data_IF_404812306801
#
_entry.id   IF_404812306801
#
_cell.length_a   1.000
_cell.length_b   1.000
_cell.length_c   1.000
_cell.angle_alpha   90.00
_cell.angle_beta   90.00
_cell.angle_gamma   90.00
#
_symmetry.space_group_name_H-M   'P 1'
#
loop_
_entity.id
_entity.type
_entity.pdbx_description
1 polymer ?
#
# COMPACT_ATOMS: atom_id res chain seq x y z
N UNK A 1 17.45 -8.43 -20.25
CA UNK A 1 18.76 -9.63 -19.93
C UNK A 1 17.55 -11.02 -20.41
N UNK A 2 18.85 -11.88 -21.15
CA UNK A 2 18.76 -13.14 -21.82
C UNK A 2 17.99 -14.34 -20.82
N UNK A 3 17.32 -15.51 -21.05
CA UNK A 3 17.29 -16.98 -20.14
C UNK A 3 18.72 -16.98 -19.53
N UNK A 4 20.15 -17.20 -20.17
CA UNK A 4 21.24 -17.34 -19.94
C UNK A 4 21.77 -16.68 -18.91
N UNK A 5 21.74 -15.45 -18.95
CA UNK A 5 21.76 -14.80 -18.11
C UNK A 5 21.24 -14.59 -16.98
N UNK A 6 19.54 -14.95 -16.89
CA UNK A 6 19.36 -14.75 -15.83
C UNK A 6 19.56 -16.25 -15.26
N UNK A 7 19.74 -17.36 -15.30
CA UNK A 7 20.24 -18.71 -15.14
C UNK A 7 21.58 -18.48 -14.57
N UNK A 8 22.16 -17.83 -15.19
CA UNK A 8 23.76 -17.71 -14.75
C UNK A 8 23.94 -16.83 -13.24
N UNK A 9 23.30 -15.71 -13.20
CA UNK A 9 23.05 -15.28 -11.89
C UNK A 9 21.85 -16.17 -10.85
N UNK A 10 21.37 -16.73 -11.30
CA UNK A 10 20.36 -17.71 -10.24
C UNK A 10 21.53 -18.51 -9.66
N UNK A 11 22.65 -19.02 -10.80
CA UNK A 11 23.23 -20.39 -10.13
C UNK A 11 24.43 -19.42 -9.30
N UNK A 12 24.87 -18.63 -9.53
CA UNK A 12 25.68 -17.67 -8.42
C UNK A 12 25.07 -17.74 -7.43
N UNK A 13 23.97 -17.13 -7.07
CA UNK A 13 23.28 -16.91 -5.85
C UNK A 13 23.16 -18.11 -5.19
N UNK A 14 22.78 -19.26 -5.70
CA UNK A 14 22.67 -20.97 -5.26
C UNK A 14 24.14 -21.33 -5.18
N UNK A 15 24.84 -20.67 -5.70
CA UNK A 15 26.40 -21.81 -5.02
C UNK A 15 26.62 -20.88 -3.51
N UNK A 16 26.57 -19.40 -4.00
CA UNK A 16 26.66 -18.54 -2.49
C UNK A 16 26.31 -19.07 -1.25
N UNK A 17 24.74 -19.02 -1.33
CA UNK A 17 23.89 -19.80 -0.27
C UNK A 17 24.59 -21.22 -0.04
N UNK A 18 25.02 -22.34 -0.67
CA UNK A 18 25.06 -23.19 -0.70
C UNK A 18 26.34 -23.20 0.17
N UNK A 19 27.51 -22.08 -0.51
CA UNK A 19 28.56 -22.08 0.60
C UNK A 19 28.15 -21.50 2.10
N UNK A 20 27.11 -20.77 2.18
CA UNK A 20 26.76 -20.58 3.54
C UNK A 20 26.57 -21.26 4.41
N UNK A 21 25.55 -22.56 3.81
CA UNK A 21 25.27 -23.89 4.45
C UNK A 21 26.08 -24.60 5.04
N UNK A 22 27.29 -24.88 4.12
CA UNK A 22 28.35 -25.60 4.53
C UNK A 22 29.52 -25.00 5.60
N UNK A 23 28.98 -23.75 5.94
CA UNK A 23 29.89 -23.12 7.48
C UNK A 23 29.28 -22.69 8.25
N UNK A 24 28.08 -23.68 8.55
CA UNK A 24 27.06 -23.35 9.70
C UNK A 24 27.95 -24.59 10.63
N UNK A 25 27.95 -23.48 11.92
CA UNK A 25 28.90 -23.80 13.02
C UNK A 25 27.65 -24.58 13.89
N UNK A 26 28.60 -26.02 14.24
CA UNK A 26 27.64 -26.77 15.55
C UNK A 26 28.40 -26.28 16.46
N UNK A 27 27.45 -25.95 17.26
CA UNK A 27 27.44 -25.34 19.13
C UNK A 27 26.28 -26.27 19.56
N UNK A 28 27.12 -26.52 20.76
CA UNK A 28 26.49 -27.44 21.75
C UNK A 28 24.65 -27.21 21.70
N UNK A 29 24.21 -26.31 21.72
CA UNK A 29 22.69 -26.67 21.43
C UNK A 29 21.91 -26.34 20.52
N UNK A 30 22.53 -25.78 19.23
CA UNK A 30 22.67 -25.78 17.66
C UNK A 30 23.12 -25.67 16.47
N UNK A 31 22.80 -25.56 15.71
CA UNK A 31 23.44 -25.30 14.83
C UNK A 31 23.06 -24.24 13.99
N UNK A 32 24.09 -23.37 14.04
CA UNK A 32 24.36 -21.87 13.81
C UNK A 32 24.85 -21.12 12.55
N UNK A 33 24.16 -19.89 11.86
CA UNK A 33 25.17 -19.21 10.93
C UNK A 33 25.99 -18.40 12.05
N UNK A 34 27.37 -18.33 11.01
CA UNK A 34 28.80 -17.57 11.52
C UNK A 34 28.06 -15.69 11.41
N UNK A 35 28.74 -15.21 12.39
CA UNK A 35 28.95 -13.90 12.16
C UNK A 35 28.69 -12.81 11.23
N UNK A 36 29.65 -14.15 10.04
CA UNK A 36 30.09 -13.12 8.92
C UNK A 36 29.46 -13.61 8.04
N UNK A 37 28.74 -14.50 8.04
CA UNK A 37 27.62 -14.80 6.95
C UNK A 37 26.20 -14.39 7.20
N UNK A 38 25.70 -14.26 8.71
CA UNK A 38 24.51 -14.05 8.77
C UNK A 38 24.04 -12.54 7.35
N UNK A 39 25.11 -11.37 7.67
CA UNK A 39 24.56 -9.84 7.30
C UNK A 39 24.51 -10.35 5.29
N UNK A 40 25.40 -11.15 5.05
CA UNK A 40 25.62 -11.72 3.58
C UNK A 40 25.12 -12.34 3.22
N UNK A 41 24.08 -12.73 4.47
CA UNK A 41 23.24 -14.06 3.81
C UNK A 41 21.70 -13.07 3.48
N UNK A 42 21.36 -12.25 4.21
CA UNK A 42 20.47 -11.09 4.49
C UNK A 42 20.50 -10.47 3.23
N UNK A 43 21.48 -9.94 2.82
CA UNK A 43 22.08 -9.17 1.81
C UNK A 43 21.71 -9.77 0.39
N UNK A 44 21.95 -11.27 0.06
CA UNK A 44 21.69 -12.50 -0.86
C UNK A 44 20.21 -12.09 -1.07
N UNK A 45 19.70 -12.47 -0.11
CA UNK A 45 17.86 -12.91 0.35
C UNK A 45 17.45 -11.41 -0.64
N UNK A 46 17.38 -9.88 0.15
CA UNK A 46 17.08 -8.65 -0.75
C UNK A 46 17.89 -9.35 -2.24
N UNK A 47 18.98 -9.34 -2.89
CA UNK A 47 19.10 -9.04 -4.08
C UNK A 47 19.01 -10.43 -4.99
N UNK A 48 18.15 -11.34 -4.16
CA UNK A 48 17.75 -11.94 -5.03
C UNK A 48 15.95 -11.65 -5.29
N UNK A 49 15.74 -11.44 -4.65
CA UNK A 49 13.93 -10.98 -4.68
C UNK A 49 13.68 -9.78 -5.28
N UNK A 50 14.83 -8.73 -5.21
CA UNK A 50 14.75 -7.80 -6.46
C UNK A 50 15.06 -8.00 -7.74
N UNK A 51 16.23 -8.74 -8.09
CA UNK A 51 16.65 -9.67 -8.85
C UNK A 51 15.28 -10.28 -10.25
N UNK A 52 14.80 -10.84 -8.95
CA UNK A 52 13.63 -12.02 -9.74
C UNK A 52 12.29 -10.72 -10.11
N UNK A 53 11.98 -9.88 -9.42
CA UNK A 53 11.27 -9.10 -9.74
C UNK A 53 11.64 -8.37 -10.92
N UNK A 54 12.61 -7.99 -10.95
CA UNK A 54 13.19 -6.90 -11.99
C UNK A 54 13.33 -8.19 -13.44
N UNK A 55 13.75 -8.88 -13.29
CA UNK A 55 13.84 -10.26 -14.12
C UNK A 55 12.32 -10.48 -15.19
N UNK A 56 11.53 -10.70 -14.02
CA UNK A 56 10.19 -11.22 -14.12
C UNK A 56 8.68 -10.28 -13.61
N UNK A 57 7.87 -9.98 -14.71
CA UNK A 57 6.98 -9.20 -14.46
C UNK A 57 5.88 -9.30 -13.47
N UNK A 58 5.26 -10.98 -13.08
CA UNK A 58 4.90 -11.50 -11.73
C UNK A 58 5.26 -12.88 -11.58
N UNK A 59 5.91 -12.66 -10.25
CA UNK A 59 6.18 -14.31 -10.30
C UNK A 59 6.09 -14.09 -8.58
N UNK A 60 5.73 -15.71 -8.15
CA UNK A 60 5.39 -16.00 -7.05
C UNK A 60 6.21 -16.67 -6.08
N UNK A 61 7.64 -16.60 -6.87
CA UNK A 61 9.21 -16.97 -6.26
C UNK A 61 9.57 -15.91 -5.32
N UNK A 62 9.32 -14.54 -5.37
CA UNK A 62 10.03 -13.43 -4.65
C UNK A 62 9.14 -13.64 -3.09
N UNK A 63 7.80 -13.65 -3.14
CA UNK A 63 7.00 -14.16 -2.23
C UNK A 63 7.61 -15.49 -1.51
N UNK A 64 7.79 -16.30 -2.10
CA UNK A 64 8.02 -17.60 -1.30
C UNK A 64 9.52 -17.64 -0.88
N UNK A 65 10.53 -16.82 -1.45
CA UNK A 65 11.21 -16.32 -0.60
C UNK A 65 11.39 -16.20 0.47
N UNK A 66 10.23 -14.59 0.46
CA UNK A 66 10.36 -13.92 1.29
C UNK A 66 9.99 -14.68 2.70
N UNK A 67 8.84 -15.34 2.68
CA UNK A 67 8.30 -15.83 3.44
C UNK A 67 9.22 -17.22 4.31
N UNK A 68 10.36 -17.85 3.17
CA UNK A 68 10.82 -18.57 4.10
C UNK A 68 12.10 -17.68 4.89
N UNK A 69 12.64 -16.53 3.96
CA UNK A 69 13.32 -15.94 4.89
C UNK A 69 13.03 -15.57 6.73
N UNK A 70 11.55 -14.91 6.33
CA UNK A 70 11.03 -14.43 7.65
C UNK A 70 10.63 -15.89 8.64
N UNK A 71 10.44 -17.00 8.27
CA UNK A 71 10.16 -18.44 8.67
C UNK A 71 11.51 -18.68 9.59
N UNK A 72 12.52 -18.56 8.16
CA UNK A 72 13.96 -18.50 8.63
C UNK A 72 14.36 -17.53 9.87
N UNK A 73 14.48 -16.92 10.15
CA UNK A 73 14.58 -15.94 11.06
C UNK A 73 13.89 -15.94 12.49
N UNK A 74 12.21 -15.97 12.06
CA UNK A 74 11.29 -16.10 13.37
C UNK A 74 11.92 -17.29 13.94
N UNK A 75 13.15 -17.24 14.94
CA UNK A 75 13.10 -18.16 15.86
C UNK A 75 13.96 -17.19 17.27
N UNK A 76 14.12 -18.32 18.33
CA UNK A 76 14.78 -17.70 20.05
C UNK A 76 16.12 -16.82 19.36
N UNK A 77 17.05 -16.78 18.28
CA UNK A 77 18.52 -16.32 18.11
C UNK A 77 18.23 -14.74 17.18
N UNK A 78 16.62 -15.30 16.34
CA UNK A 78 16.47 -14.02 15.62
C UNK A 78 17.92 -13.97 14.24
N UNK A 79 18.26 -15.44 14.05
CA UNK A 79 19.22 -15.72 13.09
C UNK A 79 18.54 -16.16 11.86
N UNK A 80 19.10 -16.42 11.02
CA UNK A 80 18.92 -17.58 9.64
C UNK A 80 18.94 -19.00 9.92
N UNK A 81 18.25 -19.51 9.69
CA UNK A 81 17.95 -21.21 10.09
C UNK A 81 18.51 -21.99 8.63
N UNK A 82 19.44 -22.65 9.22
CA UNK A 82 19.78 -23.79 7.73
C UNK A 82 18.80 -24.11 6.62
N UNK A 83 17.34 -24.59 7.59
CA UNK A 83 16.48 -25.10 6.57
C UNK A 83 15.59 -23.99 6.21
N UNK A 84 15.84 -22.60 6.46
CA UNK A 84 15.55 -21.24 5.31
C UNK A 84 16.12 -21.32 4.31
N UNK A 85 17.78 -21.32 4.81
CA UNK A 85 18.63 -21.41 3.50
C UNK A 85 18.07 -22.81 2.45
N UNK A 86 18.24 -24.01 2.76
CA UNK A 86 18.16 -24.73 1.99
C UNK A 86 16.83 -24.96 1.32
N UNK A 87 15.59 -24.04 1.71
CA UNK A 87 14.07 -24.13 0.97
C UNK A 87 14.39 -22.89 -0.04
N UNK A 88 15.18 -21.92 0.15
CA UNK A 88 15.27 -20.82 -0.43
C UNK A 88 16.23 -21.34 -1.52
N UNK A 89 17.19 -21.98 -1.31
CA UNK A 89 17.86 -22.65 -2.52
C UNK A 89 17.32 -24.04 -3.23
N UNK A 90 16.01 -24.14 -2.84
CA UNK A 90 15.20 -25.28 -3.62
C UNK A 90 14.29 -24.29 -4.58
N UNK A 91 13.47 -23.32 -3.93
CA UNK A 91 12.81 -22.30 -4.65
C UNK A 91 13.59 -21.99 -6.37
N UNK A 92 15.42 -21.81 -5.68
CA UNK A 92 15.91 -20.98 -6.90
C UNK A 92 16.01 -22.42 -8.15
N UNK A 93 16.21 -23.72 -7.64
CA UNK A 93 16.41 -24.72 -8.49
C UNK A 93 15.40 -24.72 -9.25
N UNK A 94 14.19 -24.51 -8.64
CA UNK A 94 13.10 -24.54 -8.95
C UNK A 94 12.48 -23.46 -10.82
N UNK A 95 13.08 -22.31 -10.69
CA UNK A 95 13.22 -20.98 -11.32
C UNK A 95 14.17 -21.41 -12.57
N UNK A 96 15.44 -21.98 -12.30
CA UNK A 96 16.65 -22.44 -12.91
C UNK A 96 15.82 -23.21 -13.49
N UNK A 97 15.40 -24.02 -13.09
CA UNK A 97 14.97 -25.46 -13.94
C UNK A 97 13.70 -24.94 -15.05
N UNK A 98 12.58 -24.32 -14.25
CA UNK A 98 11.62 -23.77 -15.07
C UNK A 98 12.29 -22.90 -16.89
N UNK A 99 13.10 -22.38 -15.95
CA UNK A 99 13.67 -21.11 -17.01
C UNK A 99 14.39 -22.12 -18.20
N UNK A 100 15.03 -23.51 -17.57
CA UNK A 100 15.95 -24.37 -18.93
C UNK A 100 14.62 -25.05 -19.91
N UNK A 101 14.03 -24.77 -18.99
CA UNK A 101 12.42 -25.58 -19.78
C UNK A 101 11.37 -24.73 -21.14
N UNK A 102 11.68 -23.63 -20.21
CA UNK A 102 10.46 -22.76 -21.12
C UNK A 102 10.89 -21.18 -20.79
N UNK A 103 12.44 -20.76 -22.09
CA UNK A 103 13.12 -19.94 -21.82
C UNK A 103 12.76 -18.32 -21.73
N UNK A 104 11.64 -18.34 -22.24
CA UNK A 104 10.67 -17.44 -22.71
C UNK A 104 9.35 -17.20 -21.73
N UNK A 105 9.20 -18.13 -20.98
CA UNK A 105 8.32 -17.93 -20.00
C UNK A 105 8.26 -16.64 -19.11
N UNK A 106 8.91 -16.02 -18.35
CA UNK A 106 8.86 -14.74 -17.35
C UNK A 106 9.28 -13.67 -17.90
N UNK A 107 10.41 -13.34 -19.05
CA UNK A 107 10.73 -12.44 -19.71
C UNK A 107 10.48 -11.38 -20.18
N UNK A 108 10.15 -10.37 -19.14
CA UNK A 108 9.75 -8.77 -19.53
C UNK A 108 10.02 -8.65 -20.65
N UNK A 109 9.31 -9.17 -22.05
CA UNK A 109 9.25 -8.35 -23.45
C UNK A 109 9.30 -7.34 -22.82
N UNK A 110 10.52 -6.62 -23.52
CA UNK A 110 10.56 -4.57 -23.33
C UNK A 110 9.76 -4.39 -24.97
N UNK A 111 8.24 -3.99 -24.29
CA UNK A 111 7.66 -3.40 -24.88
C UNK A 111 8.35 -2.30 -25.44
N UNK A 112 8.47 -1.88 -26.61
CA UNK A 112 8.35 -0.72 -27.55
C UNK A 112 7.99 0.30 -26.60
N UNK A 113 9.27 1.32 -26.46
CA UNK A 113 9.08 2.46 -25.36
C UNK A 113 7.64 2.96 -25.94
N UNK A 114 6.46 2.93 -25.62
CA UNK A 114 5.18 3.74 -25.73
C UNK A 114 5.68 5.24 -24.55
N UNK A 115 6.22 6.26 -24.83
CA UNK A 115 5.96 7.69 -24.45
C UNK A 115 4.89 7.83 -24.22
N UNK A 116 3.88 7.69 -23.14
CA UNK A 116 2.93 7.57 -22.70
C UNK A 116 3.09 8.07 -21.04
N UNK A 117 2.57 9.63 -20.56
CA UNK A 117 2.41 9.64 -19.35
C UNK A 117 1.75 8.95 -18.44
N UNK A 118 1.03 9.67 -17.15
CA UNK A 118 0.41 9.05 -16.49
C UNK A 118 -1.12 8.26 -17.68
N UNK A 119 -1.14 6.72 -16.93
CA UNK A 119 -2.67 5.85 -17.95
C UNK A 119 -3.75 6.65 -17.92
N UNK A 120 -3.82 7.43 -18.84
CA UNK A 120 -5.36 7.24 -19.08
C UNK A 120 -5.57 5.91 -19.27
N UNK A 121 -6.55 5.89 -19.08
CA UNK A 121 -7.39 4.34 -19.14
C UNK A 121 -8.46 4.92 -20.63
N UNK A 122 -8.12 4.61 -21.70
CA UNK A 122 -8.60 4.84 -22.83
C UNK A 122 -9.77 4.09 -22.93
N UNK A 123 -10.95 4.29 -21.78
CA UNK A 123 -12.37 3.55 -22.02
C UNK A 123 -12.46 3.79 -23.32
N UNK A 124 -13.56 3.15 -23.93
CA UNK A 124 -14.79 2.94 -25.32
C UNK A 124 -15.49 4.74 -24.68
N UNK A 125 -15.67 5.93 -25.46
CA UNK A 125 -16.35 6.61 -24.70
C UNK A 125 -18.22 5.71 -24.74
N UNK A 126 -18.67 5.70 -23.49
CA UNK A 126 -19.89 4.68 -22.97
C UNK A 126 -20.93 6.05 -24.38
N UNK A 127 -21.38 5.12 -25.39
CA UNK A 127 -22.43 5.72 -26.27
C UNK A 127 -23.69 6.24 -25.17
N UNK A 128 -24.62 5.69 -24.07
CA UNK A 128 -24.76 6.32 -22.85
C UNK A 128 -24.81 5.93 -21.72
N UNK A 129 -24.46 7.51 -20.52
CA UNK A 129 -24.08 6.93 -19.09
C UNK A 129 -25.14 6.40 -18.54
N UNK A 130 -24.91 5.33 -18.07
CA UNK A 130 -26.13 4.76 -17.52
C UNK A 130 -25.78 4.91 -16.10
N UNK A 131 -26.71 4.14 -14.96
CA UNK A 131 -26.32 4.02 -13.45
C UNK A 131 -25.49 2.79 -12.98
N UNK A 132 -25.72 2.10 -14.17
CA UNK A 132 -25.55 0.38 -14.28
C UNK A 132 -23.94 0.51 -14.28
N UNK A 133 -23.79 1.41 -14.96
CA UNK A 133 -22.29 1.36 -15.96
C UNK A 133 -21.56 2.64 -14.53
N UNK A 134 -21.73 3.84 -14.41
CA UNK A 134 -21.39 4.16 -13.06
C UNK A 134 -20.58 3.80 -12.22
N UNK A 135 -21.45 2.34 -11.61
CA UNK A 135 -21.46 1.91 -10.39
C UNK A 135 -20.72 0.59 -11.00
N UNK A 136 -20.28 0.20 -11.95
CA UNK A 136 -19.47 -0.75 -12.47
C UNK A 136 -18.05 0.01 -12.60
N UNK A 137 -17.62 0.78 -12.90
CA UNK A 137 -16.99 1.43 -13.62
C UNK A 137 -15.99 2.84 -12.76
N UNK A 138 -16.43 2.96 -11.98
CA UNK A 138 -16.17 4.09 -11.15
C UNK A 138 -15.32 3.52 -9.81
N UNK A 139 -14.42 4.13 -9.29
CA UNK A 139 -13.24 3.46 -8.54
C UNK A 139 -14.21 4.00 -6.94
N UNK A 140 -14.33 2.33 -6.22
CA UNK A 140 -14.72 2.79 -5.01
C UNK A 140 -14.07 4.07 -3.87
N UNK A 141 -12.99 4.59 -4.15
CA UNK A 141 -12.30 5.30 -4.11
C UNK A 141 -13.33 7.00 -3.65
N UNK A 142 -13.65 6.90 -5.12
CA UNK A 142 -14.58 8.25 -5.71
C UNK A 142 -15.94 8.16 -5.24
N UNK A 143 -16.72 6.94 -4.68
CA UNK A 143 -17.80 6.76 -3.83
C UNK A 143 -17.63 6.81 -2.27
N UNK A 144 -16.32 7.15 -1.65
CA UNK A 144 -15.59 7.28 -0.24
C UNK A 144 -15.91 8.73 -0.31
N UNK A 145 -14.76 9.10 -1.20
CA UNK A 145 -15.15 10.64 -1.14
C UNK A 145 -16.30 11.28 -1.26
N UNK A 146 -16.88 11.05 -2.07
CA UNK A 146 -18.44 11.42 -2.50
C UNK A 146 -19.30 11.51 -0.97
N UNK A 147 -19.51 10.84 -0.91
CA UNK A 147 -19.83 9.73 0.55
C UNK A 147 -19.49 10.75 1.61
N UNK A 148 -18.28 11.01 1.91
CA UNK A 148 -17.26 11.36 3.28
C UNK A 148 -17.67 13.00 3.57
N UNK A 149 -17.50 13.60 1.64
CA UNK A 149 -18.15 15.15 1.48
C UNK A 149 -19.11 15.33 1.92
N UNK A 150 -21.01 14.10 1.47
CA UNK A 150 -21.81 14.44 1.45
C UNK A 150 -22.09 14.37 3.43
N UNK A 151 -21.32 13.58 3.80
CA UNK A 151 -21.32 13.60 5.53
C UNK A 151 -20.66 14.78 5.71
N UNK A 152 -19.68 15.00 5.58
CA UNK A 152 -19.06 16.55 6.04
C UNK A 152 -19.62 17.46 6.29
N UNK A 153 -20.40 17.38 4.90
CA UNK A 153 -21.34 18.62 5.01
C UNK A 153 -22.42 18.93 5.89
N UNK A 154 -23.02 17.58 5.60
CA UNK A 154 -24.30 17.95 6.75
C UNK A 154 -23.88 18.07 8.08
N UNK A 155 -22.76 17.77 8.21
CA UNK A 155 -22.47 17.50 10.10
C UNK A 155 -22.23 18.84 9.81
N UNK A 156 -21.17 19.64 8.92
CA UNK A 156 -21.46 20.97 9.41
C UNK A 156 -22.36 22.20 9.19
N UNK A 157 -23.14 21.92 8.24
CA UNK A 157 -24.85 22.64 8.52
C UNK A 157 -25.56 22.20 10.11
N UNK A 158 -25.70 20.72 11.10
CA UNK A 158 -26.51 20.90 11.32
C UNK A 158 -25.52 21.56 12.81
N UNK A 159 -23.87 21.53 12.85
CA UNK A 159 -23.17 21.82 13.96
C UNK A 159 -23.61 23.87 13.99
N UNK A 160 -23.57 24.16 12.23
CA UNK A 160 -24.09 25.72 11.87
C UNK A 160 -25.35 26.10 12.79
N UNK A 161 -25.86 25.37 12.43
CA UNK A 161 -27.77 25.55 13.06
C UNK A 161 -27.70 25.81 14.51
N UNK A 162 -26.73 25.14 15.51
CA UNK A 162 -26.48 25.90 17.01
C UNK A 162 -25.83 26.64 17.14
N UNK A 163 -25.06 27.54 15.96
CA UNK A 163 -24.45 28.58 16.33
C UNK A 163 -25.64 29.69 16.83
N UNK A 164 -25.15 30.86 17.06
CA UNK A 164 -25.47 32.52 17.73
C UNK A 164 -25.81 32.85 16.34
N UNK A 165 -24.82 32.71 15.27
CA UNK A 165 -25.03 33.62 13.76
C UNK A 165 -26.26 33.14 13.27
N UNK A 166 -26.74 31.69 13.15
CA UNK A 166 -28.15 31.43 12.89
C UNK A 166 -29.41 31.52 13.54
N UNK A 167 -29.09 31.42 14.56
CA UNK A 167 -29.96 31.79 15.61
C UNK A 167 -30.31 33.50 15.53
N UNK A 168 -29.62 34.21 15.30
CA UNK A 168 -29.67 35.31 15.53
C UNK A 168 -29.88 36.01 13.80
N UNK A 169 -29.96 35.43 12.74
CA UNK A 169 -30.49 35.61 11.56
C UNK A 169 -31.89 34.96 11.63
N UNK A 170 -32.81 33.86 12.27
CA UNK A 170 -33.10 33.42 12.17
C UNK A 170 -34.56 33.83 13.51
N UNK A 171 -34.15 34.11 14.36
CA UNK A 171 -34.80 35.05 15.61
C UNK A 171 -34.69 36.20 15.20
N UNK A 172 -35.55 37.01 14.63
CA UNK A 172 -35.73 38.45 14.15
C UNK A 172 -36.53 38.73 15.30
N UNK A 173 -35.75 38.98 16.51
CA UNK A 173 -35.94 39.63 18.19
C UNK A 173 -36.27 41.06 17.46
N UNK A 174 -37.79 41.46 16.93
CA UNK A 174 -38.49 42.19 16.98
C UNK A 174 -38.19 43.11 17.56
N UNK A 175 -37.30 44.65 16.92
CA UNK A 175 -37.19 45.56 18.08
C UNK A 175 -38.43 45.63 18.56
N UNK A 176 -38.31 45.77 20.30
CA UNK A 176 -39.29 46.21 21.04
C UNK A 176 -39.62 47.39 21.15
N UNK A 177 -40.11 48.27 20.19
CA UNK A 177 -40.38 49.70 20.12
C UNK A 177 -41.38 49.98 21.63
N UNK A 178 -41.68 49.34 22.15
CA UNK A 178 -42.26 49.84 23.38
C UNK A 178 -40.87 50.66 25.10
N UNK A 179 -40.31 50.15 24.91
CA UNK A 179 -39.59 50.70 25.89
C UNK A 179 -39.04 52.33 25.61
N UNK A 180 -38.90 52.77 24.75
CA UNK A 180 -38.98 54.32 24.69
C UNK A 180 -40.11 55.22 25.03
N UNK A 181 -41.57 54.43 24.78
CA UNK A 181 -42.63 55.06 24.80
C UNK A 181 -43.57 54.95 26.44
N UNK A 182 -42.76 53.94 27.59
CA UNK A 182 -43.51 54.12 28.85
C UNK A 182 -42.54 55.18 29.73
N UNK A 183 -41.29 55.54 29.37
CA UNK A 183 -40.57 56.55 29.82
C UNK A 183 -41.17 57.32 29.80
N UNK A 184 -41.41 58.27 28.57
CA UNK A 184 -42.41 59.38 28.14
C UNK A 184 -43.60 59.52 29.04
N UNK A 185 -44.35 58.96 29.60
CA UNK A 185 -45.63 58.99 30.24
C UNK A 185 -45.91 59.27 30.95
N UNK A 186 -44.26 58.71 32.24
CA UNK A 186 -44.37 58.90 33.38
C UNK A 186 -43.88 60.16 34.44
N UNK A 187 -43.16 61.21 33.44
CA UNK A 187 -43.00 62.44 33.72
C UNK A 187 -44.04 63.38 33.67
N UNK A 188 -44.94 63.24 33.00
CA UNK A 188 -46.21 64.13 33.03
C UNK A 188 -47.09 64.28 33.77
N UNK A 189 -47.45 63.88 35.35
CA UNK A 189 -48.05 63.80 36.23
C UNK A 189 -47.68 64.05 37.27
N UNK A 190 -46.90 65.07 37.35
CA UNK A 190 -46.21 65.45 38.75
C UNK A 190 -45.94 67.07 37.96
N UNK A 191 -47.45 67.67 37.99
CA UNK A 191 -47.63 69.10 38.34
C UNK A 191 -48.89 69.47 38.00
N UNK A 192 -49.61 69.24 38.81
CA UNK A 192 -50.51 70.14 39.77
C UNK A 192 -51.44 69.87 41.28
#
# INVERSE_FOLDING_TARGET
>A
MTSEQIIQELERYRSELTGIMGRFVDSTRAYRITKEDDPRYRTFIIEIIDFLNDSFSKNQYSSAIDIKFNQGIYNELQTPSYKSIEDIVSIIDSVITRLKRNPDFYIKKEEPTRQDGPTKIELPPPEKVTLKWLWEYVPHSLWALLGGLLLSSFGLGVKFAETNLYKSLTNPASPSVNSAIQNSRSSAVKNK
#
